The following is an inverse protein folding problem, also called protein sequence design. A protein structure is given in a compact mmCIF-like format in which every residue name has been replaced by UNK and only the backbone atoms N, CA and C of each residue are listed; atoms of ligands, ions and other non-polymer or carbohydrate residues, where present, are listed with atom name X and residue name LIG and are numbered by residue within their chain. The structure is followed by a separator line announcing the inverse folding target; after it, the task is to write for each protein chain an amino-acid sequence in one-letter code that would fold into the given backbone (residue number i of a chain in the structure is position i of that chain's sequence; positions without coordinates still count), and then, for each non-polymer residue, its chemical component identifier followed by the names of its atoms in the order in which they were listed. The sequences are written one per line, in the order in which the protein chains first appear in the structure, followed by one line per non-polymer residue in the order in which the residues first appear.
data_IF_985713051041
#
_entry.id   IF_985713051041
#
_cell.length_a   1.000
_cell.length_b   1.000
_cell.length_c   1.000
_cell.angle_alpha   90.00
_cell.angle_beta   90.00
_cell.angle_gamma   90.00
#
_symmetry.space_group_name_H-M   'P 1'
#
loop_
_entity.id
_entity.type
_entity.pdbx_description
1 polymer ?
#
# COMPACT_ATOMS: atom_id res chain seq x y z
N UNK A 1 14.63 -4.15 -10.30
CA UNK A 1 13.83 -2.74 -10.39
C UNK A 1 15.12 -1.79 -9.82
N UNK A 2 15.63 -1.78 -8.58
CA UNK A 2 16.24 -1.07 -7.86
C UNK A 2 17.77 -0.78 -8.61
N UNK A 3 18.28 -1.68 -8.90
CA UNK A 3 19.04 -1.47 -9.56
C UNK A 3 19.07 -0.88 -11.34
N UNK A 4 18.65 -1.73 -11.80
CA UNK A 4 18.13 -1.10 -13.18
C UNK A 4 17.62 0.51 -13.01
N UNK A 5 17.02 0.70 -12.01
CA UNK A 5 17.02 2.24 -11.84
C UNK A 5 17.99 3.32 -11.87
N UNK A 6 18.88 2.54 -11.22
CA UNK A 6 20.19 3.12 -10.79
C UNK A 6 21.35 3.24 -11.61
N UNK A 7 21.02 2.29 -12.97
CA UNK A 7 21.61 2.47 -14.16
C UNK A 7 20.60 2.80 -15.22
N UNK A 8 19.97 3.92 -15.11
CA UNK A 8 19.16 4.52 -15.65
C UNK A 8 17.91 4.30 -16.71
N UNK A 9 17.60 3.41 -16.39
CA UNK A 9 16.29 2.67 -17.65
C UNK A 9 15.49 2.68 -16.79
N UNK A 10 14.51 3.56 -18.12
CA UNK A 10 12.73 3.85 -17.80
C UNK A 10 12.11 2.18 -17.84
N UNK A 11 11.63 1.56 -17.24
CA UNK A 11 10.87 0.52 -17.30
C UNK A 11 9.37 0.35 -16.08
N UNK A 12 8.36 0.57 -17.09
CA UNK A 12 6.87 -0.38 -15.93
C UNK A 12 6.58 -1.31 -15.42
N UNK A 13 6.51 -1.46 -14.28
CA UNK A 13 6.23 -2.83 -13.58
C UNK A 13 4.74 -2.95 -13.13
N UNK A 14 4.52 -4.08 -13.27
CA UNK A 14 2.95 -4.23 -13.24
C UNK A 14 3.27 -5.03 -11.42
N UNK A 15 1.88 -4.62 -10.69
CA UNK A 15 2.15 -5.34 -9.30
C UNK A 15 2.38 -6.96 -8.96
N UNK A 16 3.20 -6.88 -8.26
CA UNK A 16 3.54 -8.41 -8.31
C UNK A 16 2.55 -9.55 -7.97
N UNK A 17 2.24 -10.38 -8.31
CA UNK A 17 1.51 -11.51 -8.21
C UNK A 17 2.03 -13.30 -8.04
N UNK A 18 1.32 -13.19 -6.94
CA UNK A 18 2.14 -14.99 -6.37
C UNK A 18 1.83 -15.76 -7.82
N UNK A 19 3.02 -16.78 -7.70
CA UNK A 19 2.70 -17.80 -8.61
C UNK A 19 1.92 -18.50 -7.94
N UNK A 20 0.66 -19.52 -8.46
CA UNK A 20 -0.10 -20.58 -7.99
C UNK A 20 0.25 -21.63 -8.82
N UNK A 21 0.45 -22.57 -7.82
CA UNK A 21 0.97 -24.13 -8.79
C UNK A 21 -1.01 -25.09 -8.31
N UNK A 22 -0.39 -25.96 -9.65
CA UNK A 22 -1.50 -27.20 -9.55
C UNK A 22 -0.68 -28.05 -8.53
N UNK A 23 -0.94 -28.85 -7.46
CA UNK A 23 -0.03 -29.82 -7.18
C UNK A 23 -1.37 -30.90 -6.62
N UNK A 24 -1.30 -32.05 -7.34
CA UNK A 24 -2.16 -33.12 -6.78
C UNK A 24 -3.67 -33.24 -6.68
N UNK A 25 -3.99 -32.39 -8.15
CA UNK A 25 -5.11 -31.48 -8.44
C UNK A 25 -5.42 -30.53 -7.89
N UNK A 26 -4.91 -29.56 -6.20
CA UNK A 26 -5.27 -28.90 -6.00
C UNK A 26 -4.40 -27.54 -6.35
N UNK A 27 -5.23 -26.37 -6.30
CA UNK A 27 -4.98 -24.94 -6.60
C UNK A 27 -3.68 -24.65 -5.09
N UNK A 28 -2.57 -24.63 -5.37
CA UNK A 28 -1.41 -23.89 -3.83
C UNK A 28 -1.05 -22.84 -4.00
N UNK A 29 -0.96 -22.09 -3.36
CA UNK A 29 -0.22 -20.60 -2.78
C UNK A 29 1.24 -20.82 -2.07
N UNK A 30 2.67 -19.88 -2.99
CA UNK A 30 3.69 -20.19 -1.56
C UNK A 30 3.57 -19.20 -0.08
N UNK A 31 4.00 -20.12 0.95
CA UNK A 31 3.86 -19.62 1.96
C UNK A 31 5.15 -19.20 2.43
N UNK A 32 5.72 -18.21 3.08
CA UNK A 32 6.72 -18.20 3.80
C UNK A 32 6.57 -17.63 5.44
N UNK A 33 8.06 -18.23 5.67
CA UNK A 33 8.22 -18.52 7.55
C UNK A 33 8.33 -16.53 7.87
N UNK A 34 7.86 -16.19 8.30
CA UNK A 34 8.70 -14.47 9.04
C UNK A 34 8.82 -14.95 10.45
N UNK A 35 9.75 -14.24 10.66
CA UNK A 35 10.37 -13.62 11.70
C UNK A 35 10.45 -12.46 12.08
N UNK A 36 9.55 -11.83 13.03
CA UNK A 36 10.28 -10.52 13.86
C UNK A 36 10.31 -10.44 15.18
N UNK A 37 10.66 -9.02 15.30
CA UNK A 37 11.55 -8.67 16.12
C UNK A 37 10.85 -7.44 16.70
N UNK A 38 10.60 -7.71 17.70
CA UNK A 38 9.83 -5.69 18.29
C UNK A 38 9.64 -5.72 19.26
N UNK A 39 9.75 -4.20 19.57
CA UNK A 39 9.34 -3.89 21.13
C UNK A 39 8.13 -4.42 21.82
N UNK A 40 7.97 -4.30 22.45
CA UNK A 40 6.39 -5.20 23.26
C UNK A 40 5.47 -4.21 22.79
N UNK A 41 5.83 -2.71 22.86
CA UNK A 41 4.88 -1.77 23.04
C UNK A 41 3.63 -1.85 21.43
N UNK A 42 4.81 -2.66 20.70
CA UNK A 42 4.27 -2.45 18.96
C UNK A 42 3.59 -3.96 18.62
N UNK A 43 3.64 -4.88 19.73
CA UNK A 43 3.18 -6.11 19.72
C UNK A 43 1.89 -6.44 19.01
N UNK A 44 0.88 -5.57 19.82
CA UNK A 44 -0.41 -5.14 19.07
C UNK A 44 -0.85 -5.49 17.95
N UNK A 45 -0.53 -4.27 17.73
CA UNK A 45 -0.53 -3.85 16.06
C UNK A 45 0.08 -4.76 15.20
N UNK A 46 1.23 -5.24 15.30
CA UNK A 46 2.01 -6.30 14.31
C UNK A 46 1.41 -7.29 14.59
N UNK A 47 0.73 -7.87 15.05
CA UNK A 47 -0.34 -9.55 15.77
C UNK A 47 -1.44 -8.89 14.94
N UNK A 48 -2.10 -8.06 15.37
CA UNK A 48 -3.23 -7.94 14.50
C UNK A 48 -3.09 -7.36 12.83
N UNK A 49 -2.38 -6.83 12.55
CA UNK A 49 -1.73 -6.70 11.00
C UNK A 49 -1.04 -8.51 10.24
N UNK A 50 -0.66 -8.88 11.30
CA UNK A 50 -0.53 -10.03 10.27
C UNK A 50 -1.45 -11.04 10.19
N UNK A 51 -2.99 -11.08 11.90
CA UNK A 51 -4.25 -11.79 11.47
C UNK A 51 -4.59 -11.46 10.45
N UNK A 52 -5.03 -9.88 9.60
CA UNK A 52 -5.99 -9.74 9.02
C UNK A 52 -5.18 -10.09 7.33
N UNK A 53 -3.45 -10.64 7.24
CA UNK A 53 -2.99 -10.65 6.14
C UNK A 53 -3.20 -12.03 6.59
N UNK A 54 -4.00 -13.21 7.01
CA UNK A 54 -4.13 -14.52 7.40
C UNK A 54 -2.72 -15.39 7.48
N UNK A 55 -1.73 -14.21 8.60
CA UNK A 55 -0.61 -14.94 9.15
C UNK A 55 -0.85 -16.38 10.29
N UNK A 56 -0.38 -17.09 10.29
CA UNK A 56 -0.57 -18.28 11.69
C UNK A 56 0.65 -17.91 12.34
N UNK A 57 0.76 -17.63 13.65
CA UNK A 57 1.70 -17.77 14.59
C UNK A 57 2.55 -18.66 14.64
N UNK A 58 3.14 -18.94 14.61
CA UNK A 58 3.78 -20.66 15.05
C UNK A 58 4.79 -20.59 16.89
N UNK A 59 4.92 -19.19 16.56
CA UNK A 59 5.83 -19.30 18.32
C UNK A 59 6.05 -17.91 18.55
N UNK A 60 6.06 -17.46 20.03
CA UNK A 60 6.31 -15.97 20.67
C UNK A 60 6.98 -16.39 21.78
N UNK A 61 8.09 -15.97 21.31
CA UNK A 61 9.17 -15.72 22.66
C UNK A 61 9.46 -14.50 23.33
N UNK A 62 9.22 -14.11 24.39
CA UNK A 62 9.26 -12.56 24.92
C UNK A 62 11.37 -13.06 25.62
N UNK A 63 11.92 -11.84 25.43
CA UNK A 63 13.29 -11.81 25.57
C UNK A 63 13.11 -11.10 27.00
N UNK A 64 12.39 -11.06 27.89
CA UNK A 64 12.22 -10.43 29.16
C UNK A 64 13.19 -9.06 29.26
N UNK A 65 13.35 -8.22 28.37
CA UNK A 65 14.03 -7.22 28.02
C UNK A 65 13.65 -6.01 27.46
N UNK A 66 11.94 -6.47 27.28
CA UNK A 66 11.13 -5.08 26.50
C UNK A 66 11.15 -5.29 24.80
N UNK A 67 11.70 -6.64 24.77
CA UNK A 67 11.48 -7.24 23.33
C UNK A 67 10.84 -8.32 23.12
N UNK A 68 10.04 -9.05 21.89
CA UNK A 68 9.37 -9.65 21.82
C UNK A 68 9.83 -10.33 20.27
N UNK A 69 10.46 -11.83 19.97
CA UNK A 69 10.58 -12.08 18.50
C UNK A 69 9.05 -13.05 18.08
N UNK A 70 8.52 -12.75 17.14
CA UNK A 70 7.40 -13.58 16.71
C UNK A 70 7.93 -14.29 15.48
N UNK A 71 6.91 -15.62 15.40
CA UNK A 71 7.23 -16.60 14.52
C UNK A 71 6.31 -16.89 13.58
N UNK A 72 6.45 -16.69 12.42
CA UNK A 72 4.90 -16.50 11.57
C UNK A 72 4.76 -17.62 10.20
N UNK A 73 3.72 -18.15 10.15
CA UNK A 73 3.55 -18.78 8.46
C UNK A 73 2.75 -18.03 7.99
N UNK A 74 3.07 -17.34 6.70
CA UNK A 74 2.12 -16.47 6.10
C UNK A 74 1.85 -16.60 4.42
N UNK A 75 0.64 -16.59 3.69
CA UNK A 75 0.77 -16.78 2.04
C UNK A 75 2.03 -15.42 1.63
N UNK A 76 2.70 -15.84 1.10
CA UNK A 76 3.12 -14.73 -0.09
C UNK A 76 2.85 -13.49 -0.11
N UNK A 77 1.67 -13.70 -0.72
CA UNK A 77 0.73 -12.96 -1.26
C UNK A 77 0.23 -11.45 0.24
N UNK A 78 0.45 -12.28 1.13
CA UNK A 78 -0.39 -11.37 2.24
C UNK A 78 0.77 -10.95 2.80
N UNK A 79 2.08 -11.04 2.05
CA UNK A 79 3.18 -10.19 3.14
C UNK A 79 3.66 -8.87 2.01
N UNK A 80 2.92 -9.16 0.75
CA UNK A 80 3.24 -8.22 -0.47
C UNK A 80 3.00 -6.31 0.25
N UNK A 81 3.51 -5.44 0.54
CA UNK A 81 3.59 -4.98 0.79
C UNK A 81 3.63 -4.49 2.36
N UNK A 82 3.60 -5.24 3.08
CA UNK A 82 3.51 -5.46 4.46
C UNK A 82 4.74 -4.90 5.23
N UNK A 83 6.53 -5.13 4.20
CA UNK A 83 7.20 -4.23 5.11
C UNK A 83 6.63 -2.85 5.08
N UNK A 84 6.67 -1.95 4.42
CA UNK A 84 6.56 -0.53 4.37
C UNK A 84 5.76 -0.18 5.61
N UNK A 85 4.30 -0.93 5.54
CA UNK A 85 3.52 -0.86 6.93
C UNK A 85 4.39 -1.12 8.30
N UNK A 86 4.74 -1.88 8.66
CA UNK A 86 5.76 -2.85 9.38
C UNK A 86 6.44 -1.39 10.23
N UNK A 87 7.60 -1.01 8.55
CA UNK A 87 8.67 -0.22 9.48
C UNK A 87 7.96 0.92 9.78
N UNK A 88 6.51 1.37 9.39
CA UNK A 88 5.95 3.12 9.68
C UNK A 88 5.70 2.38 11.17
N UNK A 89 4.80 1.03 11.58
CA UNK A 89 3.99 0.69 12.54
C UNK A 89 5.04 0.65 13.71
N UNK A 90 6.71 0.29 13.35
CA UNK A 90 7.45 -0.09 14.43
C UNK A 90 8.34 1.16 15.19
N UNK A 91 8.07 2.26 13.90
CA UNK A 91 8.67 3.56 13.90
C UNK A 91 10.45 2.81 13.10
N UNK A 92 10.61 2.34 12.81
CA UNK A 92 11.79 1.89 12.06
C UNK A 92 12.55 0.92 13.41
N UNK A 93 12.20 0.36 14.55
CA UNK A 93 12.73 -0.12 15.42
C UNK A 93 12.92 -1.87 15.03
N UNK A 94 11.81 -2.26 14.59
CA UNK A 94 11.16 -3.80 13.75
C UNK A 94 12.53 -4.73 13.15
N UNK A 95 12.39 -5.71 13.47
CA UNK A 95 13.16 -6.10 12.75
C UNK A 95 12.44 -7.04 11.65
N UNK A 96 12.39 -7.46 9.98
CA UNK A 96 11.74 -8.28 9.95
C UNK A 96 12.62 -9.09 8.60
N UNK A 97 12.28 -10.55 8.66
CA UNK A 97 12.99 -11.43 7.89
C UNK A 97 12.33 -12.73 7.81
N UNK A 98 12.13 -12.29 6.40
CA UNK A 98 11.00 -13.78 5.66
C UNK A 98 11.83 -14.88 4.99
N UNK A 99 11.52 -16.08 5.05
CA UNK A 99 11.82 -16.80 3.73
C UNK A 99 10.42 -17.66 3.85
N UNK A 100 11.09 -18.34 2.37
CA UNK A 100 10.42 -19.12 1.67
C UNK A 100 10.04 -20.40 2.35
N UNK A 101 8.96 -21.01 2.70
CA UNK A 101 8.84 -22.30 3.78
C UNK A 101 8.39 -23.46 2.52
N UNK A 102 7.26 -23.34 1.90
CA UNK A 102 6.48 -24.06 1.46
C UNK A 102 5.26 -23.44 0.61
N UNK A 103 4.48 -24.71 -0.52
CA UNK A 103 3.61 -24.27 -1.28
C UNK A 103 1.80 -24.90 -0.42
N UNK A 104 1.37 -24.38 -0.13
CA UNK A 104 0.24 -25.07 0.32
C UNK A 104 -1.42 -24.43 -0.18
N UNK A 105 -2.21 -25.33 0.48
CA UNK A 105 -3.93 -25.19 0.28
C UNK A 105 -4.10 -23.39 0.12
N UNK A 106 -4.65 -22.69 -1.36
CA UNK A 106 -4.58 -21.49 -1.38
C UNK A 106 -5.53 -20.89 -0.19
N UNK A 107 -5.13 -19.81 0.80
CA UNK A 107 -6.02 -19.33 1.86
C UNK A 107 -7.67 -18.75 1.53
N UNK A 108 -8.26 -19.29 2.02
CA UNK A 108 -9.60 -18.51 1.64
C UNK A 108 -9.78 -16.85 1.94
N UNK A 109 -10.55 -15.66 0.87
CA UNK A 109 -10.47 -14.57 1.34
C UNK A 109 -9.30 -13.18 0.64
N UNK A 110 -9.34 -12.33 0.14
CA UNK A 110 -8.86 -11.50 -0.96
C UNK A 110 -7.54 -10.66 0.17
N UNK A 111 -6.90 -10.88 0.34
CA UNK A 111 -5.73 -10.77 0.96
C UNK A 111 -5.07 -9.59 -0.19
N UNK A 112 -4.91 -8.62 0.51
CA UNK A 112 -3.87 -7.28 -0.50
C UNK A 112 -4.83 -6.60 -1.26
N UNK A 113 -5.85 -6.25 -1.21
CA UNK A 113 -6.78 -5.30 -2.00
C UNK A 113 -6.47 -4.12 -1.42
N UNK A 114 -6.28 -2.53 -1.96
CA UNK A 114 -6.07 -1.64 -1.87
C UNK A 114 -7.41 -0.87 -1.40
N UNK A 115 -7.69 -0.62 -0.05
CA UNK A 115 -9.07 0.05 0.10
C UNK A 115 -9.68 1.45 -0.04
N UNK A 116 -7.97 1.98 -0.24
CA UNK A 116 -8.78 3.08 -1.19
C UNK A 116 -8.76 3.25 -2.65
N UNK A 117 -9.40 4.12 -3.31
CA UNK A 117 -9.31 4.53 -4.51
C UNK A 117 -8.34 5.66 -5.21
N UNK A 118 -7.98 5.62 -6.25
CA UNK A 118 -7.02 6.44 -7.06
C UNK A 118 -7.49 7.74 -7.58
N UNK A 119 -7.21 8.89 -7.40
CA UNK A 119 -7.43 10.16 -8.35
C UNK A 119 -6.60 10.01 -9.41
N UNK A 120 -7.05 10.10 -10.19
CA UNK A 120 -6.17 9.70 -11.86
C UNK A 120 -6.62 11.52 -12.72
N UNK A 121 -5.34 11.88 -13.12
CA UNK A 121 -5.43 13.07 -14.12
C UNK A 121 -6.61 12.59 -15.27
N UNK A 122 -7.47 14.02 -16.08
CA UNK A 122 -7.98 13.67 -16.78
C UNK A 122 -7.38 14.65 -17.97
N UNK A 123 -6.25 15.08 -17.85
CA UNK A 123 -5.42 15.92 -18.92
C UNK A 123 -3.96 15.71 -18.65
N UNK A 124 -3.54 16.13 -19.91
CA UNK A 124 -2.07 16.79 -19.78
C UNK A 124 -1.56 17.74 -19.58
N UNK A 125 -0.67 18.19 -18.71
CA UNK A 125 -0.10 19.89 -18.33
C UNK A 125 0.33 20.12 -17.22
N UNK A 126 1.05 20.89 -16.61
CA UNK A 126 1.45 21.28 -15.37
C UNK A 126 0.31 21.55 -14.06
N UNK A 127 0.62 20.69 -13.21
CA UNK A 127 -0.49 20.58 -11.87
C UNK A 127 -0.47 22.35 -11.58
N UNK A 128 -1.39 22.78 -11.22
CA UNK A 128 -1.37 23.92 -10.88
C UNK A 128 -2.11 24.02 -9.30
N UNK A 129 -0.89 25.10 -8.27
CA UNK A 129 -1.79 24.92 -6.64
C UNK A 129 -3.02 25.21 -6.62
N UNK A 130 -3.93 25.96 -7.03
CA UNK A 130 -4.82 26.49 -6.86
C UNK A 130 -6.05 24.63 -6.81
N UNK A 131 -5.32 24.30 -8.42
CA UNK A 131 -6.41 23.02 -8.38
C UNK A 131 -6.14 21.86 -7.60
N UNK A 132 -4.73 21.53 -6.93
CA UNK A 132 -4.40 20.67 -6.25
C UNK A 132 -4.78 20.93 -4.51
N UNK A 133 -4.91 22.39 -4.02
CA UNK A 133 -5.70 22.35 -3.31
C UNK A 133 -6.74 22.53 -2.61
N UNK A 134 -7.08 21.80 -3.68
CA UNK A 134 -8.79 21.35 -3.62
C UNK A 134 -9.05 20.10 -3.91
N UNK A 135 -7.92 19.45 -4.28
CA UNK A 135 -8.11 18.01 -4.23
C UNK A 135 -7.35 17.23 -3.29
N UNK A 136 -6.54 18.31 -2.42
CA UNK A 136 -5.79 17.63 -0.91
C UNK A 136 -7.29 17.30 -0.05
N UNK A 137 -8.24 17.92 -0.38
CA UNK A 137 -9.21 17.76 1.30
C UNK A 137 -10.06 16.37 0.84
N UNK A 138 -10.33 15.60 -0.53
CA UNK A 138 -10.24 14.39 -0.87
C UNK A 138 -9.46 13.22 -1.10
N UNK A 139 -7.91 13.69 -0.40
CA UNK A 139 -7.17 12.33 -0.44
C UNK A 139 -5.53 13.31 -0.65
N UNK A 140 -4.64 12.00 -0.89
CA UNK A 140 -3.22 12.17 -0.19
C UNK A 140 -2.82 12.57 -1.52
N UNK A 141 -2.58 13.71 -2.30
CA UNK A 141 -1.60 13.70 -3.31
C UNK A 141 0.05 13.58 -3.58
N UNK A 142 0.60 13.14 -4.79
CA UNK A 142 1.44 12.42 -5.04
C UNK A 142 2.30 13.44 -5.51
N UNK A 143 1.49 14.10 -6.90
CA UNK A 143 2.07 15.47 -7.38
C UNK A 143 1.89 16.88 -6.92
N UNK A 144 3.13 17.69 -6.95
CA UNK A 144 3.30 19.04 -5.96
C UNK A 144 3.05 20.17 -7.55
N UNK A 145 2.84 21.34 -6.63
CA UNK A 145 2.48 22.80 -8.09
C UNK A 145 3.80 22.28 -8.87
N UNK A 146 3.20 22.09 -10.32
CA UNK A 146 4.45 22.87 -11.18
C UNK A 146 4.62 21.10 -12.12
N UNK A 147 4.42 20.23 -11.40
CA UNK A 147 4.71 18.84 -11.80
C UNK A 147 3.85 18.59 -13.14
N UNK A 148 4.71 17.99 -14.24
CA UNK A 148 4.01 17.59 -15.57
C UNK A 148 3.68 16.82 -15.08
N UNK A 149 2.17 16.00 -15.89
CA UNK A 149 0.95 15.39 -15.36
C UNK A 149 0.74 15.44 -17.15
N UNK A 150 0.78 13.56 -17.39
CA UNK A 150 -0.15 12.97 -18.05
C UNK A 150 -1.82 12.49 -18.10
N UNK A 151 -2.61 12.42 -19.37
CA UNK A 151 -3.95 11.76 -18.81
C UNK A 151 -3.95 10.17 -18.33
N UNK A 152 -4.58 10.20 -17.48
CA UNK A 152 -4.86 8.93 -17.11
C UNK A 152 -3.82 8.18 -15.86
N UNK A 153 -2.91 9.49 -15.52
CA UNK A 153 -1.66 8.92 -14.70
C UNK A 153 -2.56 9.36 -12.87
N UNK A 154 -2.10 8.37 -12.16
CA UNK A 154 -2.46 8.34 -10.82
C UNK A 154 -1.66 9.76 -10.33
N UNK A 155 -2.44 10.90 -9.31
CA UNK A 155 -1.52 11.59 -9.21
C UNK A 155 -2.03 11.98 -7.72
N UNK A 156 -3.04 10.68 -6.90
CA UNK A 156 -3.00 10.69 -5.32
C UNK A 156 -3.80 9.28 -5.14
N UNK A 157 -4.14 8.94 -3.77
CA UNK A 157 -5.06 8.37 -2.86
C UNK A 157 -6.23 9.06 -2.77
N UNK A 158 -7.70 8.73 -3.37
CA UNK A 158 -8.73 9.01 -2.42
C UNK A 158 -8.97 8.35 -1.31
N UNK A 159 -9.80 9.27 -0.40
CA UNK A 159 -10.19 8.73 1.09
C UNK A 159 -11.61 7.52 1.06
N UNK A 160 -11.72 7.60 0.03
CA UNK A 160 -13.16 6.89 -0.23
C UNK A 160 -12.32 5.63 -1.14
N UNK A 161 -13.10 4.26 -1.37
CA UNK A 161 -12.58 3.25 -2.24
C UNK A 161 -12.73 3.17 -3.68
N UNK A 162 -13.80 4.33 -3.97
CA UNK A 162 -13.91 4.40 -5.38
C UNK A 162 -12.90 5.21 -6.40
N UNK A 163 -12.35 4.94 -7.61
CA UNK A 163 -11.37 5.87 -8.10
C UNK A 163 -12.51 6.99 -8.85
N UNK A 164 -11.78 7.96 -9.01
CA UNK A 164 -11.95 9.61 -9.37
C UNK A 164 -10.92 10.08 -10.14
N UNK A 165 -11.87 10.11 -11.69
CA UNK A 165 -10.82 11.36 -12.55
C UNK A 165 -11.49 12.90 -12.33
N UNK A 166 -10.20 13.62 -12.30
CA UNK A 166 -10.20 14.67 -11.48
C UNK A 166 -8.96 15.79 -12.22
N UNK A 167 -9.52 16.91 -12.36
CA UNK A 167 -8.60 18.07 -13.55
C UNK A 167 -7.01 18.61 -12.45
N UNK A 168 -6.11 18.43 -12.47
CA UNK A 168 -5.06 19.01 -11.78
C UNK A 168 -4.73 20.37 -12.63
N UNK A 169 -5.11 20.67 -13.69
CA UNK A 169 -4.37 21.67 -14.92
C UNK A 169 -5.32 22.76 -14.57
N UNK A 170 -6.22 22.95 -14.30
CA UNK A 170 -7.44 24.44 -14.18
C UNK A 170 -8.07 24.20 -13.16
N UNK A 171 -7.88 25.57 -12.03
CA UNK A 171 -8.78 25.68 -11.51
C UNK A 171 -10.11 26.28 -11.01
N UNK A 172 -11.29 25.49 -11.58
CA UNK A 172 -12.46 25.26 -11.45
C UNK A 172 -12.92 25.33 -9.60
N UNK A 173 -12.88 26.21 -8.90
CA UNK A 173 -13.43 26.81 -7.83
C UNK A 173 -14.45 27.79 -8.21
N UNK A 174 -15.75 27.68 -8.98
CA UNK A 174 -16.97 28.36 -8.63
C UNK A 174 -17.30 28.48 -7.28
N UNK A 175 -17.09 29.70 -6.59
CA UNK A 175 -17.40 30.21 -5.34
C UNK A 175 -19.07 30.27 -5.75
N UNK A 176 -19.80 29.77 -5.08
CA UNK A 176 -21.21 29.82 -5.15
C UNK A 176 -22.25 30.68 -3.94
N UNK A 177 -21.07 31.69 -3.86
CA UNK A 177 -21.85 32.51 -2.57
C UNK A 177 -22.14 33.86 -3.60
N UNK A 178 -21.08 34.07 -5.04
CA UNK A 178 -21.00 35.88 -5.65
C UNK A 178 -22.32 35.70 -6.27
N UNK A 179 -23.26 35.52 -6.12
CA UNK A 179 -25.04 34.91 -6.58
C UNK A 179 -26.10 35.27 -5.98
N UNK A 180 -25.97 36.40 -5.18
CA UNK A 180 -27.10 36.46 -4.34
C UNK A 180 -27.40 38.17 -3.64
N UNK A 181 -26.77 39.34 -4.70
CA UNK A 181 -26.95 40.79 -4.66
C UNK A 181 -27.21 41.20 -6.02
N UNK A 182 -28.55 41.35 -6.84
CA UNK A 182 -29.12 41.80 -7.51
C UNK A 182 -30.66 41.56 -8.05
N UNK A 183 -31.24 41.41 -7.13
CA UNK A 183 -32.91 40.80 -7.74
C UNK A 183 -33.78 42.11 -7.21
#
# INVERSE_FOLDING_TARGET
MKICAREGYELAVSRPKVIFREIDGRKQEPFEQVTIDIEEQHQGDVMQAMGERKGEMRDMQPDGKGRVRLDYIIPSRGLIGFRTEFMTMTSGTGLLYATFSHYDDVRPGEIGRRNNGVMISNGQGKAVAYALYSLQDRGKLFVTHGAEVYEGQVIGIHTRSNDLTVNCLTGKKTDKYACFWYG
#
